data_IF_789224575116
#
_entry.id   IF_789224575116
#
_cell.length_a   1.000
_cell.length_b   1.000
_cell.length_c   1.000
_cell.angle_alpha   90.00
_cell.angle_beta   90.00
_cell.angle_gamma   90.00
#
_symmetry.space_group_name_H-M   'P 1'
#
loop_
_entity.id
_entity.type
_entity.pdbx_description
1 polymer ?
#
# COMPACT_ATOMS: atom_id res chain seq x y z
N UNK A 1 -19.51 -19.39 15.72
CA UNK A 1 -19.48 -20.00 14.50
C UNK A 1 -17.50 -19.83 14.68
N UNK A 2 -16.49 -20.60 14.34
CA UNK A 2 -15.13 -20.09 14.36
C UNK A 2 -14.68 -19.92 13.40
N UNK A 3 -13.62 -18.81 13.77
CA UNK A 3 -13.10 -17.71 13.15
C UNK A 3 -11.49 -17.80 12.56
N UNK A 4 -11.08 -18.32 11.76
CA UNK A 4 -9.51 -18.75 11.67
C UNK A 4 -8.73 -17.27 11.62
N UNK A 5 -7.94 -16.87 12.87
CA UNK A 5 -6.95 -16.29 12.59
C UNK A 5 -5.56 -16.44 12.60
N UNK A 6 -4.69 -16.14 11.75
CA UNK A 6 -3.35 -15.71 12.06
C UNK A 6 -2.64 -14.82 13.16
N UNK A 7 -1.55 -15.17 14.09
CA UNK A 7 -0.82 -14.40 14.71
C UNK A 7 1.09 -14.86 14.45
N UNK A 8 1.08 -13.61 14.96
CA UNK A 8 2.56 -13.53 14.84
C UNK A 8 3.34 -12.53 14.19
N UNK A 9 4.71 -12.00 14.51
CA UNK A 9 5.71 -10.68 14.54
C UNK A 9 5.18 -10.44 12.95
N UNK A 10 4.83 -11.09 12.03
CA UNK A 10 5.12 -10.95 10.46
C UNK A 10 3.89 -10.20 10.08
N UNK A 11 2.62 -10.69 10.64
CA UNK A 11 1.49 -10.08 10.45
C UNK A 11 1.15 -8.79 10.96
N UNK A 12 1.88 -8.30 12.25
CA UNK A 12 1.98 -7.02 12.95
C UNK A 12 2.69 -6.24 12.08
N UNK A 13 4.05 -6.24 11.82
CA UNK A 13 5.15 -5.69 10.64
C UNK A 13 4.18 -5.16 10.14
N UNK A 14 3.26 -6.76 9.18
CA UNK A 14 2.67 -5.52 7.42
C UNK A 14 1.58 -5.08 7.90
N UNK A 15 0.96 -5.39 9.10
CA UNK A 15 -0.32 -4.19 9.87
C UNK A 15 0.39 -2.96 9.70
N UNK A 16 1.56 -2.97 10.89
CA UNK A 16 2.30 -1.28 10.87
C UNK A 16 2.77 -0.71 9.26
N UNK A 17 3.47 -1.55 8.78
CA UNK A 17 3.88 -1.01 7.09
C UNK A 17 2.59 -0.37 6.71
N UNK A 18 0.93 -0.92 6.81
CA UNK A 18 0.07 -0.81 6.19
C UNK A 18 -0.63 0.58 6.76
N UNK A 19 -0.60 1.19 8.11
CA UNK A 19 -0.79 2.12 8.65
C UNK A 19 0.08 3.30 8.45
N UNK A 20 1.78 3.29 7.99
CA UNK A 20 2.18 4.49 7.50
C UNK A 20 2.80 4.12 5.94
N UNK A 21 1.96 3.74 5.13
CA UNK A 21 2.18 3.68 3.99
C UNK A 21 1.42 4.81 3.56
N UNK A 22 1.67 5.35 2.40
CA UNK A 22 1.05 6.05 1.59
C UNK A 22 0.19 5.60 0.47
N UNK A 23 -0.72 6.34 0.35
CA UNK A 23 -1.68 5.81 -0.91
C UNK A 23 -1.53 5.60 -2.40
N UNK A 24 -1.82 4.64 -3.06
CA UNK A 24 -0.99 4.46 -4.56
C UNK A 24 0.16 4.06 -4.58
N UNK A 25 0.99 3.22 -3.50
CA UNK A 25 2.27 2.86 -3.04
C UNK A 25 2.07 1.51 -2.65
N UNK A 26 3.27 0.35 -3.14
CA UNK A 26 3.52 -0.96 -2.43
C UNK A 26 4.83 -0.13 -1.44
N UNK A 27 4.38 -0.46 -0.42
CA UNK A 27 5.26 -0.19 0.88
C UNK A 27 5.80 -1.70 1.26
N UNK A 28 7.15 -2.36 1.33
CA UNK A 28 7.67 -2.84 1.21
C UNK A 28 9.13 -2.74 2.41
N UNK A 29 8.95 -3.76 2.83
CA UNK A 29 10.77 -4.07 4.23
C UNK A 29 11.85 -4.49 3.80
N UNK A 30 13.27 -4.29 4.33
CA UNK A 30 13.99 -4.82 4.15
C UNK A 30 13.92 -6.17 3.73
N UNK A 31 13.57 -7.05 4.11
CA UNK A 31 13.50 -8.40 3.90
C UNK A 31 13.08 -8.53 2.71
N UNK A 32 11.79 -8.25 2.30
CA UNK A 32 11.15 -8.36 1.00
C UNK A 32 12.08 -8.09 -0.42
N UNK A 33 12.86 -6.71 0.08
CA UNK A 33 13.55 -6.09 -0.66
C UNK A 33 14.66 -7.21 -1.13
N UNK A 34 15.06 -7.49 -0.47
CA UNK A 34 16.51 -8.51 -0.87
C UNK A 34 16.26 -9.67 -1.33
N UNK A 35 14.57 -10.29 -1.08
CA UNK A 35 14.26 -11.46 -1.83
C UNK A 35 13.97 -11.18 -3.36
N UNK A 36 13.47 -9.48 -3.49
CA UNK A 36 12.70 -9.10 -4.66
C UNK A 36 14.26 -9.08 -5.69
N UNK A 37 15.47 -8.22 -4.96
CA UNK A 37 16.40 -8.39 -5.76
C UNK A 37 17.30 -9.48 -5.77
N UNK A 38 17.47 -10.86 -5.07
CA UNK A 38 17.59 -12.27 -5.40
C UNK A 38 17.17 -12.56 -6.41
N UNK A 39 16.02 -12.50 -6.85
CA UNK A 39 15.03 -13.07 -8.15
C UNK A 39 15.39 -12.57 -9.31
N UNK A 40 16.26 -11.32 -9.00
CA UNK A 40 16.36 -10.47 -10.50
C UNK A 40 15.84 -10.70 -12.19
N UNK A 41 13.82 -10.10 -11.69
CA UNK A 41 13.08 -10.32 -12.05
C UNK A 41 12.74 -8.70 -12.84
N UNK A 42 13.99 -8.06 -12.40
CA UNK A 42 13.62 -6.48 -12.94
C UNK A 42 12.88 -5.55 -12.27
N UNK A 43 12.39 -5.82 -10.85
CA UNK A 43 11.79 -5.12 -10.23
C UNK A 43 12.68 -4.15 -9.51
N UNK A 44 11.39 -2.79 -9.70
CA UNK A 44 12.09 -1.36 -9.03
C UNK A 44 11.94 -0.84 -7.95
N UNK A 45 12.47 -0.96 -7.33
CA UNK A 45 12.81 -0.25 -5.46
C UNK A 45 13.47 0.83 -5.34
N UNK A 46 12.79 1.85 -5.19
CA UNK A 46 13.19 2.98 -4.38
C UNK A 46 13.06 3.20 -3.10
N UNK A 47 14.10 3.71 -2.38
CA UNK A 47 14.59 4.36 -0.79
C UNK A 47 13.50 5.23 -0.54
N UNK A 48 12.30 4.38 0.77
CA UNK A 48 11.50 5.60 1.23
C UNK A 48 12.04 6.57 2.16
N UNK A 49 12.81 5.42 3.01
CA UNK A 49 13.67 6.12 4.42
C UNK A 49 13.43 5.58 5.58
N UNK A 50 13.78 6.03 6.77
CA UNK A 50 13.40 5.47 7.92
C UNK A 50 11.95 5.69 8.17
N UNK A 51 11.40 4.41 8.85
CA UNK A 51 10.15 4.21 9.67
C UNK A 51 10.31 3.85 10.85
N UNK A 52 9.42 4.09 11.86
CA UNK A 52 9.65 3.68 13.36
C UNK A 52 8.52 2.44 13.49
N UNK A 53 8.37 1.42 13.64
CA UNK A 53 7.80 0.14 13.55
C UNK A 53 7.89 0.14 14.94
N UNK A 54 6.73 -0.10 15.72
CA UNK A 54 6.32 -0.29 17.23
C UNK A 54 6.99 -1.59 17.22
N UNK A 55 8.13 -1.85 18.39
CA UNK A 55 8.62 -3.19 18.91
C UNK A 55 9.82 -3.80 17.80
N UNK A 56 10.34 -3.44 16.49
CA UNK A 56 11.14 -3.05 16.01
C UNK A 56 12.32 -2.04 15.72
N UNK A 57 11.61 -0.70 16.77
CA UNK A 57 12.60 0.38 15.96
C UNK A 57 12.08 1.41 14.72
N UNK A 58 13.32 1.83 15.05
CA UNK A 58 13.67 2.33 13.16
C UNK A 58 14.16 1.85 12.24
N UNK A 59 13.25 1.30 11.05
CA UNK A 59 13.93 0.56 9.96
C UNK A 59 13.65 0.96 8.57
N UNK A 60 14.93 1.00 7.98
CA UNK A 60 14.58 1.21 6.71
C UNK A 60 13.87 1.08 5.59
N UNK A 61 12.83 1.62 4.79
CA UNK A 61 11.96 0.61 3.90
C UNK A 61 11.57 1.42 2.74
N UNK A 62 10.92 0.67 1.39
CA UNK A 62 10.84 1.07 0.23
C UNK A 62 9.90 0.79 -0.46
N UNK A 63 9.71 1.88 -1.64
CA UNK A 63 8.88 1.41 -2.02
C UNK A 63 8.96 0.61 -3.40
N UNK A 64 8.01 -0.31 -3.74
CA UNK A 64 7.94 -0.95 -4.91
C UNK A 64 7.70 -0.18 -6.15
N UNK A 65 8.16 0.33 -7.15
CA UNK A 65 8.00 1.33 -8.14
C UNK A 65 7.65 0.52 -9.94
N UNK A 66 8.02 -0.34 -10.33
CA UNK A 66 7.65 -1.25 -10.77
C UNK A 66 8.18 -2.63 -11.00
N UNK A 67 7.93 -2.95 -12.34
CA UNK A 67 8.41 -4.03 -12.89
C UNK A 67 9.11 -3.78 -14.29
N UNK A 68 10.30 -4.44 -14.72
CA UNK A 68 10.78 -4.05 -16.08
C UNK A 68 9.15 -5.32 -16.97
N UNK A 69 8.91 -5.24 -18.11
CA UNK A 69 7.84 -5.47 -18.90
C UNK A 69 6.79 -5.12 -18.04
N UNK A 70 6.36 -4.62 -17.32
CA UNK A 70 4.99 -4.28 -16.94
C UNK A 70 4.79 -3.02 -17.41
N UNK A 71 4.03 -3.57 -18.50
CA UNK A 71 3.25 -2.13 -19.61
C UNK A 71 1.82 -1.90 -19.07
N UNK A 72 1.31 -2.32 -18.34
CA UNK A 72 0.16 -1.48 -17.79
C UNK A 72 0.37 -0.32 -16.89
N UNK A 73 -0.94 0.68 -17.19
CA UNK A 73 -0.44 2.24 -16.62
C UNK A 73 -0.64 1.88 -15.16
N UNK A 74 0.28 2.26 -13.95
CA UNK A 74 0.22 2.62 -12.41
C UNK A 74 -0.42 3.69 -12.08
N UNK A 75 -1.39 3.53 -11.14
CA UNK A 75 -2.15 4.93 -10.98
C UNK A 75 -0.41 5.79 -10.35
N UNK A 76 -0.57 7.04 -10.48
CA UNK A 76 -0.03 8.19 -10.44
C UNK A 76 -0.28 8.72 -8.82
N UNK A 77 1.03 8.04 -7.69
CA UNK A 77 0.57 8.63 -6.38
C UNK A 77 0.55 9.81 -6.45
N UNK A 78 -0.68 10.45 -5.31
CA UNK A 78 -0.91 11.86 -4.88
C UNK A 78 0.05 12.94 -4.47
N UNK A 79 0.27 13.84 -4.61
CA UNK A 79 1.10 14.64 -4.16
C UNK A 79 1.10 15.03 -2.96
N UNK A 80 1.38 14.40 -1.66
CA UNK A 80 1.25 14.94 -0.45
C UNK A 80 1.78 15.56 0.01
N UNK A 81 1.63 16.92 0.36
CA UNK A 81 2.53 17.71 1.52
C UNK A 81 2.38 17.59 2.73
N UNK A 82 3.36 17.97 3.25
CA UNK A 82 3.52 18.37 4.99
C UNK A 82 2.33 18.62 5.53
N UNK A 83 1.85 18.17 6.32
CA UNK A 83 0.37 18.64 7.06
C UNK A 83 -0.76 18.71 6.27
N UNK A 84 -1.12 18.14 4.99
CA UNK A 84 -2.44 17.68 4.71
C UNK A 84 -2.90 15.84 5.56
N UNK A 85 -3.61 16.53 5.12
CA UNK A 85 -4.62 15.13 5.92
C UNK A 85 -5.53 14.05 4.02
N UNK A 86 -3.95 13.75 4.03
CA UNK A 86 -4.43 12.68 3.17
C UNK A 86 -5.63 11.20 2.74
N UNK A 87 -5.58 11.08 4.33
CA UNK A 87 -6.46 9.92 4.96
C UNK A 87 -7.66 10.55 4.78
N UNK A 88 -8.08 11.58 5.02
CA UNK A 88 -9.44 12.31 4.42
C UNK A 88 -9.94 12.46 3.04
N UNK A 89 -9.15 12.77 2.64
CA UNK A 89 -9.31 13.19 0.79
C UNK A 89 -9.53 11.63 -0.13
N UNK A 90 -9.03 10.91 0.18
CA UNK A 90 -8.74 9.61 -0.16
C UNK A 90 -9.95 8.59 0.50
N UNK A 91 -10.15 8.73 1.61
CA UNK A 91 -11.42 8.35 2.12
C UNK A 91 -12.38 8.60 1.79
N UNK A 92 -12.52 10.18 1.02
CA UNK A 92 -14.10 10.89 0.59
C UNK A 92 -14.25 10.06 -0.89
N UNK A 93 -13.02 10.24 -1.60
CA UNK A 93 -13.07 9.50 -3.00
C UNK A 93 -13.13 8.34 -3.07
N UNK A 94 -12.65 7.63 -2.51
CA UNK A 94 -13.52 5.97 -2.12
C UNK A 94 -14.66 5.99 -1.61
N UNK A 95 -15.21 6.29 -0.82
CA UNK A 95 -16.66 6.48 -0.89
C UNK A 95 -17.52 7.26 -1.60
N UNK A 96 -16.86 8.46 -2.57
CA UNK A 96 -17.57 8.94 -4.04
C UNK A 96 -17.50 7.60 -5.05
N UNK A 97 -16.61 7.03 -4.98
CA UNK A 97 -16.59 5.98 -5.87
C UNK A 97 -17.68 5.15 -5.90
N UNK A 98 -17.88 4.36 -4.41
CA UNK A 98 -18.69 3.12 -3.92
C UNK A 98 -20.12 3.70 -4.12
N UNK A 99 -20.54 4.84 -3.88
CA UNK A 99 -21.72 5.09 -4.04
C UNK A 99 -22.31 5.96 -5.36
N UNK A 100 -21.12 6.04 -6.22
CA UNK A 100 -21.08 5.78 -7.84
C UNK A 100 -21.57 4.51 -8.79
N UNK A 101 -20.87 3.80 -7.86
CA UNK A 101 -21.03 2.01 -8.35
C UNK A 101 -22.31 1.40 -7.87
N UNK A 102 -22.87 1.87 -6.87
CA UNK A 102 -23.97 1.07 -6.10
C UNK A 102 -25.23 1.88 -7.28
N UNK A 103 -25.12 3.38 -7.47
CA UNK A 103 -26.10 3.90 -8.09
C UNK A 103 -25.94 3.23 -9.51
N UNK A 104 -25.41 3.32 -10.28
CA UNK A 104 -25.09 2.64 -12.01
C UNK A 104 -25.96 1.13 -11.53
N UNK A 105 -25.94 0.25 -10.35
CA UNK A 105 -25.92 -1.11 -10.25
C UNK A 105 -27.93 -0.86 -10.19
N UNK A 106 -28.34 0.03 -9.15
CA UNK A 106 -29.74 0.13 -9.30
C UNK A 106 -30.43 0.46 -10.13
N UNK A 107 -29.69 1.65 -10.90
CA UNK A 107 -30.25 1.67 -12.55
C UNK A 107 -30.48 0.59 -13.78
N UNK A 108 -29.64 -0.38 -13.58
CA UNK A 108 -29.68 -1.29 -14.39
C UNK A 108 -30.67 -2.45 -14.09
N UNK A 109 -31.42 -2.37 -12.77
CA UNK A 109 -31.86 -3.47 -12.20
C UNK A 109 -34.19 -2.98 -11.66
N UNK A 110 -33.88 -1.67 -12.22
CA UNK A 110 -35.29 -1.23 -12.91
C UNK A 110 -35.71 -1.14 -14.06
#
# INVERSE_FOLDING_TARGET
MPRYCLFGDTINTASRMESTSLPYRIHVNQSTTKILHSLNEGYRIQVRGKTELKGKGIEETYWLVGKDNFTAPLPEPPSIKPGEDWQKTVTKEITAMFKKANSKVDKHRA
#
